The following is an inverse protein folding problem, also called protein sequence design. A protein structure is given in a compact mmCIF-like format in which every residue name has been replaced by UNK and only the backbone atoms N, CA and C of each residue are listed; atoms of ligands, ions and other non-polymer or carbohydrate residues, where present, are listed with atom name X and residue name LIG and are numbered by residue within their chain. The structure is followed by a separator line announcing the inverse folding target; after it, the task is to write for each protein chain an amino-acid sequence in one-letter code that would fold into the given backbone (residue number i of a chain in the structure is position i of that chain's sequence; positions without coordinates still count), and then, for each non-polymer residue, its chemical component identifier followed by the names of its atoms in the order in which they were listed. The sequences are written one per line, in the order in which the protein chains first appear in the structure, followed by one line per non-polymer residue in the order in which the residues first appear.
data_IF_376771176685
#
_entry.id   IF_376771176685
#
_cell.length_a   1.000
_cell.length_b   1.000
_cell.length_c   1.000
_cell.angle_alpha   90.00
_cell.angle_beta   90.00
_cell.angle_gamma   90.00
#
_symmetry.space_group_name_H-M   'P 1'
#
loop_
_entity.id
_entity.type
_entity.pdbx_description
1 polymer ?
#
# COMPACT_ATOMS: atom_id res chain seq x y z
N UNK A 1 -6.85 -23.19 -30.27
CA UNK A 1 -6.65 -22.53 -28.98
C UNK A 1 -6.51 -22.10 -27.86
N UNK A 2 -5.29 -22.81 -27.33
CA UNK A 2 -4.70 -22.14 -26.38
C UNK A 2 -4.33 -20.95 -26.73
N UNK A 3 -3.31 -21.10 -27.68
CA UNK A 3 -2.25 -20.09 -27.99
C UNK A 3 -3.22 -18.65 -28.23
N UNK A 4 -4.38 -18.87 -28.74
CA UNK A 4 -5.05 -17.32 -29.30
C UNK A 4 -5.70 -17.07 -27.78
N UNK A 5 -5.89 -17.60 -26.91
CA UNK A 5 -6.55 -17.45 -25.80
C UNK A 5 -5.25 -16.31 -24.84
N UNK A 6 -4.28 -16.83 -24.74
CA UNK A 6 -3.19 -16.76 -24.03
C UNK A 6 -2.60 -15.18 -24.22
N UNK A 7 -2.79 -14.90 -25.82
CA UNK A 7 -2.40 -13.43 -26.23
C UNK A 7 -3.97 -12.60 -25.71
N UNK A 8 -4.78 -12.82 -25.90
CA UNK A 8 -5.81 -12.20 -25.06
C UNK A 8 -5.81 -11.80 -23.88
N UNK A 9 -5.39 -12.95 -23.32
CA UNK A 9 -5.67 -12.76 -22.08
C UNK A 9 -4.22 -12.08 -21.28
N UNK A 10 -3.76 -12.43 -22.05
CA UNK A 10 -1.85 -11.18 -21.52
C UNK A 10 -2.29 -9.61 -21.92
N UNK A 11 -3.04 -9.28 -22.66
CA UNK A 11 -3.58 -8.13 -22.85
C UNK A 11 -4.03 -7.36 -21.72
N UNK A 12 -5.47 -8.42 -21.32
CA UNK A 12 -6.22 -8.44 -20.40
C UNK A 12 -5.92 -7.58 -19.42
N UNK A 13 -4.64 -8.81 -18.78
CA UNK A 13 -4.01 -8.71 -17.50
C UNK A 13 -3.35 -7.39 -17.52
N UNK A 14 -2.47 -6.97 -18.90
CA UNK A 14 -2.06 -5.57 -18.83
C UNK A 14 -3.03 -4.19 -18.39
N UNK A 15 -4.08 -4.72 -19.17
CA UNK A 15 -4.75 -3.27 -18.69
C UNK A 15 -5.71 -3.59 -17.77
N UNK A 16 -5.94 -4.72 -16.97
CA UNK A 16 -6.26 -4.57 -15.53
C UNK A 16 -5.17 -5.00 -14.83
N UNK A 17 -3.88 -4.72 -14.96
CA UNK A 17 -3.05 -5.46 -13.51
C UNK A 17 -3.52 -5.18 -12.50
N UNK A 18 -3.37 -5.85 -11.40
CA UNK A 18 -3.70 -5.60 -9.88
C UNK A 18 -2.38 -5.56 -9.28
N UNK A 19 -2.64 -3.83 -8.20
CA UNK A 19 -1.58 -3.96 -7.66
C UNK A 19 -1.78 -3.70 -6.44
N UNK A 20 -0.92 -3.80 -5.46
CA UNK A 20 -1.12 -4.01 -4.01
C UNK A 20 -0.24 -2.66 -3.15
N UNK A 21 -0.59 -1.80 -2.79
CA UNK A 21 -0.30 -0.41 -2.37
C UNK A 21 -0.19 -0.32 -0.31
N UNK A 22 0.76 -0.51 0.31
CA UNK A 22 0.99 -0.66 1.57
C UNK A 22 1.41 0.53 1.91
N UNK A 23 1.35 1.41 2.56
CA UNK A 23 1.66 2.43 3.06
C UNK A 23 1.56 2.68 4.47
N UNK A 24 3.13 2.89 5.05
CA UNK A 24 3.78 2.89 7.00
C UNK A 24 3.68 4.26 6.92
N UNK A 25 2.92 4.87 7.49
CA UNK A 25 2.57 6.36 8.14
C UNK A 25 2.51 6.59 9.34
N UNK A 26 2.80 7.81 9.92
CA UNK A 26 2.05 8.15 11.47
C UNK A 26 0.89 7.96 11.49
N UNK A 27 0.05 7.09 12.48
CA UNK A 27 -1.42 7.77 13.01
C UNK A 27 -2.06 9.16 12.86
N UNK A 28 -1.41 10.03 12.89
CA UNK A 28 -1.77 11.46 12.43
C UNK A 28 -2.07 11.76 10.96
N UNK A 29 -1.83 10.95 10.12
CA UNK A 29 -1.64 11.32 8.92
C UNK A 29 -2.74 10.45 8.30
N UNK A 30 -3.64 9.99 8.80
CA UNK A 30 -4.95 9.32 8.43
C UNK A 30 -6.02 9.04 7.73
N UNK A 31 -6.85 10.70 8.61
CA UNK A 31 -7.57 11.57 7.82
C UNK A 31 -6.91 11.89 6.18
N UNK A 32 -5.90 12.97 6.09
CA UNK A 32 -5.80 13.14 5.14
C UNK A 32 -5.44 12.36 3.76
N UNK A 33 -4.61 10.74 4.30
CA UNK A 33 -4.48 9.97 3.48
C UNK A 33 -5.89 9.64 2.72
N UNK A 34 -6.68 9.05 4.01
CA UNK A 34 -8.20 8.59 3.11
C UNK A 34 -8.73 9.70 2.65
N UNK A 35 -8.69 10.57 2.58
CA UNK A 35 -9.50 11.67 2.20
C UNK A 35 -8.26 12.21 0.72
N UNK A 36 -6.83 11.78 0.44
CA UNK A 36 -6.84 12.02 -0.40
C UNK A 36 -6.79 11.04 -1.76
N UNK A 37 -6.42 9.92 -0.90
CA UNK A 37 -6.70 8.38 -1.62
C UNK A 37 -8.31 8.40 -2.77
N UNK A 38 -9.21 9.19 -1.44
CA UNK A 38 -11.03 8.89 -2.18
C UNK A 38 -10.93 10.07 -3.33
N UNK A 39 -10.36 10.79 -2.90
CA UNK A 39 -9.84 12.07 -4.48
C UNK A 39 -9.44 11.03 -5.50
N UNK A 40 -9.02 10.49 -5.69
CA UNK A 40 -8.39 9.86 -7.02
C UNK A 40 -8.89 8.54 -7.80
N UNK A 41 -9.76 8.23 -6.76
CA UNK A 41 -10.83 7.40 -6.78
C UNK A 41 -10.14 5.61 -6.67
N UNK A 42 -9.35 5.67 -5.11
CA UNK A 42 -9.73 4.44 -3.97
C UNK A 42 -10.37 4.77 -2.95
N UNK A 43 -11.31 3.52 -2.86
CA UNK A 43 -12.18 3.45 -1.81
C UNK A 43 -12.10 2.82 -1.10
N UNK A 44 -11.65 1.60 -1.11
CA UNK A 44 -11.55 0.52 -0.36
C UNK A 44 -10.00 0.11 0.13
N UNK A 45 -9.77 0.23 1.51
CA UNK A 45 -8.56 0.14 1.65
C UNK A 45 -8.77 -0.44 3.21
N UNK A 46 -7.58 -1.03 3.62
CA UNK A 46 -7.60 -1.72 5.18
C UNK A 46 -6.76 -0.87 5.78
N UNK A 47 -6.86 -0.89 7.03
CA UNK A 47 -5.93 0.16 7.98
C UNK A 47 -6.02 -1.03 9.09
N UNK A 48 -4.68 -0.63 9.54
CA UNK A 48 -4.36 -1.53 10.89
C UNK A 48 -3.12 -0.68 11.48
N UNK A 49 -3.48 -0.96 12.48
CA UNK A 49 -2.34 -0.04 13.73
C UNK A 49 -1.39 -0.97 14.01
N UNK A 50 0.13 -0.34 13.69
CA UNK A 50 1.13 -1.22 13.94
C UNK A 50 2.02 -0.35 14.72
N UNK A 51 2.97 -1.47 15.04
CA UNK A 51 4.29 -0.60 15.98
C UNK A 51 5.72 -0.65 15.06
N UNK A 52 5.95 0.34 14.64
CA UNK A 52 7.60 0.46 13.95
C UNK A 52 8.30 0.41 15.01
N UNK A 53 9.09 -0.42 14.88
CA UNK A 53 10.83 -0.82 15.58
C UNK A 53 12.10 -0.26 14.75
N UNK A 54 12.54 0.74 15.70
CA UNK A 54 14.15 0.81 14.60
C UNK A 54 14.83 1.30 15.82
N UNK A 55 16.09 0.68 15.15
CA UNK A 55 17.72 0.69 15.87
C UNK A 55 18.24 1.76 15.81
N UNK A 56 19.16 2.71 16.31
CA UNK A 56 19.73 3.70 16.72
C UNK A 56 21.36 3.09 16.66
N UNK A 57 21.66 3.00 15.43
CA UNK A 57 22.87 2.54 16.02
C UNK A 57 24.33 3.31 15.54
N UNK A 58 24.31 4.60 15.54
CA UNK A 58 24.90 5.26 16.39
C UNK A 58 25.21 5.64 18.16
N UNK A 59 24.19 5.23 18.84
CA UNK A 59 24.19 4.85 20.26
C UNK A 59 24.98 3.79 20.38
N UNK A 60 24.44 2.25 19.91
CA UNK A 60 25.34 1.01 20.35
C UNK A 60 26.35 1.20 19.88
N UNK A 61 27.08 1.94 19.23
CA UNK A 61 28.29 2.01 18.93
C UNK A 61 29.44 1.78 20.24
N UNK A 62 29.17 3.16 20.97
CA UNK A 62 29.88 3.08 22.02
C UNK A 62 29.71 2.14 23.45
N UNK A 63 28.42 1.56 23.08
CA UNK A 63 28.30 0.36 24.27
C UNK A 63 28.49 -1.06 23.52
N UNK A 64 29.13 -1.09 23.03
CA UNK A 64 29.64 -2.22 22.17
C UNK A 64 28.40 -3.47 22.01
N UNK A 65 27.33 -3.02 21.89
CA UNK A 65 26.32 -3.68 21.99
C UNK A 65 25.57 -4.33 22.97
N UNK A 66 25.93 -3.62 23.98
CA UNK A 66 25.27 -4.02 24.97
C UNK A 66 24.18 -3.04 25.03
N UNK A 67 23.85 -2.41 24.97
CA UNK A 67 22.48 -0.92 24.58
C UNK A 67 22.21 -0.83 22.97
N UNK A 68 21.48 -1.41 22.36
CA UNK A 68 20.77 -0.83 21.53
C UNK A 68 19.43 0.01 21.80
N UNK A 69 19.51 1.50 21.24
CA UNK A 69 18.31 1.67 21.62
C UNK A 69 17.28 1.37 20.53
N UNK A 70 15.95 1.08 20.79
CA UNK A 70 15.13 0.09 19.97
C UNK A 70 13.84 1.04 20.27
N UNK A 71 13.34 1.75 19.38
CA UNK A 71 12.36 2.99 19.47
C UNK A 71 11.27 2.43 18.88
N UNK A 72 10.35 2.30 19.65
CA UNK A 72 8.50 1.73 19.43
C UNK A 72 7.93 2.57 19.10
N UNK A 73 6.98 3.34 17.85
CA UNK A 73 6.38 4.25 17.29
C UNK A 73 4.86 3.37 16.66
N UNK A 74 4.28 4.36 17.14
CA UNK A 74 2.94 3.74 16.52
C UNK A 74 2.64 4.11 15.09
N UNK A 75 2.52 2.88 14.53
CA UNK A 75 2.52 3.62 13.27
C UNK A 75 0.85 3.20 12.59
N UNK A 76 0.59 3.33 11.32
CA UNK A 76 -0.57 3.24 10.55
C UNK A 76 -0.03 2.67 8.89
N UNK A 77 -0.69 0.88 8.91
CA UNK A 77 -0.58 0.42 7.65
C UNK A 77 -1.58 0.40 6.75
N UNK A 78 -1.75 1.36 5.79
CA UNK A 78 -3.09 1.13 5.07
C UNK A 78 -2.54 0.42 4.04
N UNK A 79 -3.50 -0.18 3.61
CA UNK A 79 -3.57 -0.90 2.39
C UNK A 79 -4.64 -0.95 0.99
N UNK A 80 -4.23 -0.98 0.18
CA UNK A 80 -4.81 -0.54 -1.12
C UNK A 80 -4.83 -1.41 -2.11
N UNK A 81 -5.73 -2.29 -2.64
CA UNK A 81 -5.56 -2.93 -4.41
C UNK A 81 -6.15 -2.42 -5.12
N UNK A 82 -5.23 -1.52 -6.14
CA UNK A 82 -5.79 -1.18 -6.97
C UNK A 82 -5.99 -1.80 -8.86
N UNK A 83 -6.56 -1.28 -9.80
CA UNK A 83 -6.20 -1.88 -10.76
C UNK A 83 -6.84 -0.44 -12.09
N UNK A 84 -7.78 -0.14 -12.21
CA UNK A 84 -7.66 1.07 -12.70
C UNK A 84 -6.84 2.53 -12.57
N UNK A 85 -7.18 2.86 -11.28
CA UNK A 85 -6.34 3.98 -11.03
C UNK A 85 -4.68 3.65 -10.75
N UNK A 86 -3.45 4.33 -11.72
CA UNK A 86 -2.32 3.99 -11.94
C UNK A 86 -1.95 3.86 -10.76
N UNK A 87 -0.52 2.71 -11.02
CA UNK A 87 -0.13 3.21 -9.47
C UNK A 87 0.48 4.35 -9.26
N UNK A 88 1.44 4.90 -10.17
CA UNK A 88 2.27 6.18 -9.82
C UNK A 88 1.42 7.13 -9.30
N UNK A 89 -0.21 7.12 -9.65
CA UNK A 89 -1.03 8.23 -9.36
C UNK A 89 -1.38 8.27 -8.19
N UNK A 90 -1.41 6.35 -7.51
CA UNK A 90 -1.24 6.47 -6.29
C UNK A 90 -0.07 6.73 -5.32
N UNK A 91 0.95 6.71 -5.79
CA UNK A 91 2.54 6.81 -5.45
C UNK A 91 2.32 8.53 -5.15
N UNK A 92 1.86 9.05 -6.24
CA UNK A 92 2.57 10.08 -6.02
C UNK A 92 1.80 11.18 -5.38
N UNK A 93 0.21 11.26 -5.00
CA UNK A 93 -0.63 11.63 -4.04
C UNK A 93 -0.09 10.99 -3.08
N UNK A 94 -0.14 9.86 -2.01
CA UNK A 94 0.89 9.66 -0.69
C UNK A 94 2.04 10.29 -0.81
N UNK A 95 2.96 10.16 -1.64
CA UNK A 95 3.92 11.04 -1.26
C UNK A 95 4.04 12.46 -1.19
N UNK A 96 2.76 13.31 -1.87
CA UNK A 96 2.79 14.28 -1.30
C UNK A 96 1.91 14.77 -0.24
N UNK A 97 1.51 14.07 0.25
CA UNK A 97 0.18 13.73 1.99
C UNK A 97 1.60 13.76 2.73
N UNK A 98 2.09 12.81 2.49
CA UNK A 98 3.12 12.43 3.71
C UNK A 98 4.60 12.94 4.00
N UNK A 99 4.97 13.60 2.89
CA UNK A 99 6.53 14.18 2.96
C UNK A 99 6.60 15.43 3.57
N UNK A 100 7.59 15.34 4.41
CA UNK A 100 8.00 16.37 5.63
C UNK A 100 9.37 16.89 5.62
N UNK A 101 9.85 15.89 4.79
CA UNK A 101 11.47 15.55 4.49
C UNK A 101 12.53 15.31 5.79
N UNK A 102 11.14 14.78 6.88
CA UNK A 102 12.19 14.70 8.58
C UNK A 102 11.76 13.41 8.08
N UNK A 103 12.61 12.69 9.25
CA UNK A 103 12.79 11.58 9.71
C UNK A 103 11.21 10.36 10.00
N UNK A 104 10.81 9.77 9.20
CA UNK A 104 9.72 9.07 9.97
C UNK A 104 8.09 9.65 9.21
N UNK A 105 8.85 10.01 7.71
CA UNK A 105 7.31 10.47 6.51
C UNK A 105 6.87 9.34 6.11
N UNK A 106 7.00 8.07 6.56
CA UNK A 106 7.06 6.80 6.33
C UNK A 106 7.69 5.74 4.47
N UNK A 107 6.81 5.21 4.39
CA UNK A 107 7.40 4.25 3.17
C UNK A 107 6.40 3.85 2.67
N UNK A 108 6.30 3.67 1.19
CA UNK A 108 5.14 2.90 0.35
C UNK A 108 5.89 1.71 -0.07
N UNK A 109 4.90 0.71 -0.34
CA UNK A 109 5.49 -0.77 -0.59
C UNK A 109 4.48 -0.96 -1.61
N UNK A 110 4.73 -1.52 -3.04
CA UNK A 110 3.73 -1.86 -4.04
C UNK A 110 4.26 -3.43 -4.69
N UNK A 111 2.69 -4.10 -4.70
CA UNK A 111 3.32 -5.44 -4.54
C UNK A 111 1.92 -5.73 -6.18
N UNK A 112 2.96 -6.85 -6.86
CA UNK A 112 1.97 -7.07 -7.43
C UNK A 112 0.77 -8.42 -7.01
N UNK A 113 -0.40 -8.35 -7.70
CA UNK A 113 -1.36 -8.95 -6.68
C UNK A 113 -1.79 -9.99 -7.70
N UNK A 114 -1.64 -11.43 -7.67
CA UNK A 114 -1.90 -12.38 -8.26
C UNK A 114 -3.68 -12.30 -9.27
N UNK A 115 -4.91 -12.62 -8.01
CA UNK A 115 -5.79 -12.12 -8.31
C UNK A 115 -6.67 -11.83 -7.26
N UNK A 116 -7.56 -11.05 -6.97
CA UNK A 116 -8.88 -11.00 -5.98
C UNK A 116 -10.16 -11.83 -5.93
N UNK A 117 -10.70 -12.26 -5.04
CA UNK A 117 -12.13 -12.88 -5.33
C UNK A 117 -12.32 -11.89 -4.53
N UNK A 118 -13.98 -11.33 -4.83
CA UNK A 118 -15.29 -11.05 -3.99
C UNK A 118 -15.62 -12.61 -3.89
N UNK A 119 -16.03 -12.77 -2.06
CA UNK A 119 -15.90 -13.55 -1.37
C UNK A 119 -17.67 -14.08 -1.30
N UNK A 120 -18.75 -12.93 -1.15
CA UNK A 120 -19.74 -13.16 -1.80
C UNK A 120 -20.25 -13.14 -3.36
N UNK A 121 -19.95 -12.51 -4.06
CA UNK A 121 -20.34 -13.62 -5.35
C UNK A 121 -19.62 -14.27 -6.25
N UNK A 122 -18.28 -14.16 -5.42
CA UNK A 122 -17.25 -15.07 -6.45
C UNK A 122 -16.25 -13.92 -8.25
N UNK A 123 -16.71 -12.96 -7.64
CA UNK A 123 -16.08 -12.06 -8.62
C UNK A 123 -14.69 -12.38 -9.15
N UNK A 124 -13.74 -12.54 -9.67
CA UNK A 124 -12.50 -12.44 -9.69
C UNK A 124 -11.98 -10.80 -10.33
N UNK A 125 -10.61 -11.07 -10.13
CA UNK A 125 -9.87 -9.55 -10.57
C UNK A 125 -10.26 -8.35 -10.49
N UNK A 126 -10.39 -7.84 -11.58
CA UNK A 126 -10.87 -6.25 -11.68
C UNK A 126 -12.24 -6.26 -11.58
N UNK A 127 -13.02 -7.11 -11.32
CA UNK A 127 -14.80 -7.23 -11.34
C UNK A 127 -14.53 -7.36 -9.53
N UNK A 128 -14.01 -7.96 -9.11
CA UNK A 128 -13.77 -8.20 -7.49
C UNK A 128 -13.57 -6.72 -6.77
N UNK A 129 -13.09 -5.94 -7.56
CA UNK A 129 -12.41 -4.67 -6.85
C UNK A 129 -13.90 -3.46 -6.92
N UNK A 130 -14.43 -3.95 -7.48
CA UNK A 130 -15.53 -2.89 -8.33
C UNK A 130 -16.39 -3.14 -6.99
N UNK A 131 -16.75 -1.66 -6.43
CA UNK A 131 -17.70 -1.45 -5.24
C UNK A 131 -18.88 -1.71 -5.45
N UNK A 132 -19.75 -2.21 -4.51
CA UNK A 132 -20.99 -2.92 -4.60
C UNK A 132 -21.61 -3.08 -3.35
N UNK A 133 -21.21 -2.11 -2.27
CA UNK A 133 -21.67 -2.13 -1.09
C UNK A 133 -22.94 -2.33 -1.12
#
# INVERSE_FOLDING_TARGET
GCSGHQGDDRGRLAEHKLSKIVIIAKQSKFEVLKEALASIGVSGMTVTNVIGCGVQKGAAEYYRGAEVDVTLLPKLKMEVVVSKVPVETVVETVKKVLYTGHIGDGKIFVYDVENVVKVRTGAEGFDALQDDN
#
